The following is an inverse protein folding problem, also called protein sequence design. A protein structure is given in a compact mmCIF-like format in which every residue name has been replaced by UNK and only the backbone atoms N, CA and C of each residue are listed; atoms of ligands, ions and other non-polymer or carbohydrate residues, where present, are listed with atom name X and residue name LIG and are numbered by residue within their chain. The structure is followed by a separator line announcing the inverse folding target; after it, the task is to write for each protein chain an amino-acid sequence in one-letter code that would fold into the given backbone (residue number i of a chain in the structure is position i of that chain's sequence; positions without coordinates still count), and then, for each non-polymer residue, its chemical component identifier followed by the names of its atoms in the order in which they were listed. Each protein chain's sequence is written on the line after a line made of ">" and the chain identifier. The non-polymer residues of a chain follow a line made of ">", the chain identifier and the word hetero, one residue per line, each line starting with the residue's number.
data_IF_694832505741
#
_entry.id   IF_694832505741
#
_cell.length_a   1.000
_cell.length_b   1.000
_cell.length_c   1.000
_cell.angle_alpha   90.00
_cell.angle_beta   90.00
_cell.angle_gamma   90.00
#
_symmetry.space_group_name_H-M   'P 1'
#
loop_
_entity.id
_entity.type
_entity.pdbx_description
1 polymer ?
#
# COMPACT_ATOMS: atom_id res chain seq x y z
N UNK A 1 5.14 -16.59 -3.73
CA UNK A 1 3.53 -15.75 -2.76
C UNK A 1 2.74 -14.54 -3.80
N UNK A 2 1.51 -14.81 -3.69
CA UNK A 2 0.72 -13.83 -3.86
C UNK A 2 1.11 -12.23 -3.31
N UNK A 3 0.93 -11.10 -3.85
CA UNK A 3 1.09 -9.93 -3.31
C UNK A 3 -0.27 -8.71 -3.95
N UNK A 4 -1.04 -8.97 -3.15
CA UNK A 4 -2.32 -8.27 -3.37
C UNK A 4 -2.37 -6.61 -3.31
N UNK A 5 -3.48 -5.89 -4.24
CA UNK A 5 -3.63 -4.21 -4.31
C UNK A 5 -4.22 -4.30 -2.89
N UNK A 6 -4.06 -3.36 -2.35
CA UNK A 6 -5.01 -2.47 -1.37
C UNK A 6 -6.31 -1.25 -2.19
N UNK A 7 -7.21 -1.04 -1.76
CA UNK A 7 -7.99 0.01 -1.72
C UNK A 7 -8.32 0.75 -0.94
N UNK A 8 -8.13 2.00 -0.70
CA UNK A 8 -8.46 3.20 0.14
C UNK A 8 -10.11 3.22 -0.12
N UNK A 9 -10.99 2.84 0.99
CA UNK A 9 -12.64 3.07 0.76
C UNK A 9 -12.84 4.77 1.39
N UNK A 10 -12.02 5.03 2.04
CA UNK A 10 -11.89 6.50 2.30
C UNK A 10 -10.73 6.71 2.82
N UNK A 11 -10.35 8.22 2.47
CA UNK A 11 -8.57 8.01 3.13
C UNK A 11 -8.91 10.13 3.73
N UNK A 12 -8.76 10.25 5.07
CA UNK A 12 -8.96 11.29 5.67
C UNK A 12 -7.77 11.99 6.25
N UNK A 13 -7.10 13.23 6.03
CA UNK A 13 -5.93 13.68 6.98
C UNK A 13 -6.27 13.82 8.27
N UNK A 14 -5.68 13.44 9.28
CA UNK A 14 -6.65 14.07 10.56
C UNK A 14 -5.26 14.67 11.03
N UNK A 15 -3.86 14.96 10.92
CA UNK A 15 -2.78 16.01 11.38
C UNK A 15 -1.93 15.84 10.20
N UNK A 16 -0.72 16.41 10.97
CA UNK A 16 0.61 16.65 10.42
C UNK A 16 1.93 15.79 11.58
N UNK A 17 2.58 14.81 11.30
CA UNK A 17 4.09 14.11 12.29
C UNK A 17 4.98 14.62 11.59
N UNK A 18 5.82 15.81 11.74
CA UNK A 18 6.72 15.92 10.68
C UNK A 18 6.54 16.46 9.51
N UNK A 19 7.33 15.51 8.49
CA UNK A 19 7.19 15.76 7.31
C UNK A 19 6.20 14.74 6.59
N UNK A 20 5.54 14.16 7.43
CA UNK A 20 4.20 13.08 7.19
C UNK A 20 3.10 13.84 7.55
N UNK A 21 1.98 12.92 7.00
CA UNK A 21 0.35 13.66 7.36
C UNK A 21 -0.29 12.15 8.04
N UNK A 22 -0.55 12.65 9.22
CA UNK A 22 -1.32 12.13 9.48
C UNK A 22 -2.83 11.39 9.10
N UNK A 23 -3.52 10.06 9.20
CA UNK A 23 -4.74 9.45 7.99
C UNK A 23 -5.49 8.78 8.94
N UNK A 24 -6.92 8.63 8.62
CA UNK A 24 -7.64 7.83 8.91
C UNK A 24 -8.08 7.63 7.55
N UNK A 25 -8.15 6.25 7.39
CA UNK A 25 -8.49 5.37 6.31
C UNK A 25 -9.00 4.06 6.28
N UNK A 26 -9.78 3.42 5.45
CA UNK A 26 -10.14 2.25 5.49
C UNK A 26 -9.53 1.69 4.21
N UNK A 27 -8.91 0.60 4.52
CA UNK A 27 -7.93 -0.35 3.82
C UNK A 27 -8.53 -1.28 3.34
N UNK A 28 -9.04 -1.73 2.09
CA UNK A 28 -9.27 -3.56 1.82
C UNK A 28 -8.24 -3.79 1.20
N UNK A 29 -8.30 -4.95 1.30
CA UNK A 29 -7.48 -6.52 -0.04
C UNK A 29 -8.16 -6.04 -1.18
N UNK A 30 -7.74 -5.91 -2.10
CA UNK A 30 -8.22 -6.14 -3.35
C UNK A 30 -7.42 -7.30 -4.24
N UNK A 31 -8.03 -8.58 -3.98
CA UNK A 31 -7.92 -9.92 -4.41
C UNK A 31 -7.54 -10.29 -5.73
N UNK A 32 -8.16 -9.20 -6.53
CA UNK A 32 -8.27 -9.30 -7.98
C UNK A 32 -7.14 -9.06 -8.94
N UNK A 33 -6.60 -8.32 -8.00
CA UNK A 33 -5.73 -7.77 -8.59
C UNK A 33 -4.21 -7.98 -7.93
N UNK A 34 -2.89 -8.13 -8.36
CA UNK A 34 -1.55 -8.88 -7.75
C UNK A 34 -0.62 -9.20 -8.15
N UNK A 35 0.47 -9.12 -7.51
CA UNK A 35 1.76 -9.09 -8.37
C UNK A 35 2.06 -10.65 -7.91
N UNK A 36 3.12 -11.49 -8.38
CA UNK A 36 3.87 -12.61 -7.62
C UNK A 36 5.31 -12.39 -7.09
N UNK A 37 5.45 -12.73 -6.20
CA UNK A 37 6.87 -12.91 -5.62
C UNK A 37 7.50 -14.30 -5.09
N UNK A 38 8.85 -14.77 -5.82
CA UNK A 38 9.05 -16.50 -5.21
C UNK A 38 10.75 -15.97 -5.76
N UNK A 39 11.36 -16.97 -4.59
CA UNK A 39 13.05 -17.32 -5.32
C UNK A 39 13.07 -18.25 -5.98
N UNK A 40 14.19 -18.10 -6.72
CA UNK A 40 14.90 -18.80 -7.45
C UNK A 40 16.03 -18.88 -7.42
N UNK A 41 17.11 -20.02 -7.59
CA UNK A 41 18.37 -20.06 -7.61
C UNK A 41 19.09 -19.34 -9.04
N UNK A 42 20.06 -18.53 -8.47
CA UNK A 42 20.73 -18.00 -9.37
C UNK A 42 21.71 -18.78 -10.03
N UNK A 43 22.04 -18.56 -11.19
CA UNK A 43 23.35 -19.08 -11.94
C UNK A 43 24.95 -18.22 -11.42
N UNK A 44 24.67 -17.57 -10.68
CA UNK A 44 26.04 -16.71 -10.36
C UNK A 44 25.95 -16.57 -8.66
N UNK A 45 26.96 -16.29 -8.12
CA UNK A 45 26.59 -16.54 -6.62
C UNK A 45 26.73 -14.50 -6.50
N UNK A 46 26.35 -14.54 -5.33
CA UNK A 46 26.25 -12.94 -5.09
C UNK A 46 26.87 -12.66 -4.02
N UNK A 47 27.07 -10.80 -3.65
CA UNK A 47 27.65 -10.63 -2.40
C UNK A 47 26.83 -11.44 -0.93
N UNK A 48 25.45 -11.48 -1.39
CA UNK A 48 24.56 -11.60 -0.21
C UNK A 48 24.32 -10.33 0.58
N UNK A 49 25.11 -9.06 0.23
CA UNK A 49 24.91 -7.91 0.51
C UNK A 49 24.03 -6.62 0.07
N UNK A 50 23.64 -7.06 -1.40
CA UNK A 50 22.16 -6.67 -2.10
C UNK A 50 21.77 -8.04 -2.65
N UNK A 51 20.42 -7.04 -3.13
CA UNK A 51 19.43 -8.41 -3.69
C UNK A 51 19.93 -8.54 -5.24
N UNK A 52 19.44 -9.47 -6.02
CA UNK A 52 19.23 -9.93 -7.32
C UNK A 52 17.88 -9.91 -7.21
N UNK A 53 17.41 -8.78 -7.78
CA UNK A 53 16.16 -8.87 -8.31
C UNK A 53 15.50 -8.63 -10.15
N UNK A 54 14.80 -9.73 -10.13
CA UNK A 54 14.20 -9.97 -11.67
C UNK A 54 13.05 -9.39 -11.55
N UNK A 55 12.43 -8.53 -12.69
CA UNK A 55 11.16 -7.96 -12.53
C UNK A 55 11.03 -8.05 -14.39
N UNK A 56 9.90 -8.58 -14.50
CA UNK A 56 9.38 -8.29 -16.03
C UNK A 56 8.82 -6.80 -16.55
N UNK A 57 8.78 -5.75 -15.27
CA UNK A 57 8.62 -4.46 -15.62
C UNK A 57 10.10 -3.56 -15.23
N UNK A 58 10.68 -2.98 -15.59
CA UNK A 58 11.47 -1.81 -15.30
C UNK A 58 10.81 -0.84 -13.98
N UNK A 59 11.63 -0.79 -12.95
CA UNK A 59 11.43 -0.21 -11.66
C UNK A 59 12.40 0.77 -11.68
N UNK A 60 11.66 2.09 -11.06
CA UNK A 60 12.94 3.24 -11.80
C UNK A 60 13.06 3.28 -10.06
N UNK A 61 14.32 3.82 -9.52
CA UNK A 61 14.62 4.41 -8.61
C UNK A 61 14.51 3.32 -7.72
N UNK A 62 14.86 3.05 -6.24
CA UNK A 62 15.01 2.15 -4.73
C UNK A 62 14.00 1.71 -4.80
N UNK A 63 14.08 0.03 -5.18
CA UNK A 63 13.63 -1.11 -5.35
C UNK A 63 12.78 -0.98 -3.67
N UNK A 64 11.68 -1.05 -3.08
CA UNK A 64 11.26 -1.31 -1.65
C UNK A 64 11.11 -2.63 -1.14
N UNK A 65 11.69 -3.61 -1.89
CA UNK A 65 12.43 -4.84 -1.32
C UNK A 65 13.51 -4.58 -1.30
N UNK A 66 14.45 -4.19 -1.85
CA UNK A 66 15.75 -3.74 -1.39
C UNK A 66 16.13 -3.02 -0.06
N UNK A 67 15.11 -2.41 0.43
CA UNK A 67 14.41 -1.59 1.97
C UNK A 67 13.95 -2.80 3.03
N UNK A 68 13.47 -3.79 2.48
CA UNK A 68 13.19 -4.67 3.02
C UNK A 68 14.22 -5.64 3.35
N UNK A 69 14.93 -6.12 2.67
CA UNK A 69 16.20 -6.65 2.97
C UNK A 69 17.24 -6.22 3.37
N UNK A 70 17.52 -5.27 3.48
CA UNK A 70 18.51 -3.88 4.14
C UNK A 70 17.98 -4.09 5.58
N UNK A 71 16.64 -4.05 6.10
CA UNK A 71 15.87 -4.01 7.09
C UNK A 71 15.93 -5.66 8.33
N UNK A 72 15.90 -6.67 7.27
CA UNK A 72 15.99 -8.34 7.71
C UNK A 72 17.72 -7.82 8.06
N UNK A 73 18.46 -7.43 7.92
CA UNK A 73 20.33 -7.74 7.67
C UNK A 73 20.43 -7.03 9.26
N UNK A 74 19.47 -6.08 9.61
CA UNK A 74 19.93 -5.69 10.66
C UNK A 74 19.20 -6.50 11.86
N UNK A 75 18.68 -7.79 11.46
CA UNK A 75 18.17 -8.62 12.58
C UNK A 75 19.10 -9.93 12.91
N UNK A 76 18.63 -10.38 14.02
CA UNK A 76 19.51 -11.47 14.35
C UNK A 76 20.19 -12.31 13.50
N UNK A 77 18.85 -12.85 12.09
CA UNK A 77 19.55 -13.77 11.64
C UNK A 77 20.17 -13.00 10.31
N UNK A 78 20.54 -12.03 10.49
CA UNK A 78 21.64 -11.59 9.32
C UNK A 78 22.70 -12.79 8.16
N UNK A 79 23.36 -13.92 9.16
CA UNK A 79 24.46 -13.97 7.87
C UNK A 79 23.13 -15.71 7.52
N UNK A 80 22.20 -15.73 7.98
CA UNK A 80 21.19 -16.70 7.35
C UNK A 80 20.85 -16.07 6.13
N UNK A 81 20.07 -15.20 6.04
CA UNK A 81 19.71 -14.65 5.19
C UNK A 81 20.31 -13.94 4.02
N UNK A 82 21.85 -13.40 4.38
CA UNK A 82 22.97 -13.09 3.34
C UNK A 82 23.43 -14.04 3.04
N UNK A 83 24.01 -15.42 3.25
CA UNK A 83 24.09 -16.27 2.66
C UNK A 83 22.69 -16.95 1.89
N UNK A 84 21.64 -17.47 2.06
CA UNK A 84 20.66 -17.83 1.42
C UNK A 84 20.93 -16.89 -0.28
N UNK A 85 21.10 -15.81 -0.19
CA UNK A 85 20.45 -14.74 -1.48
C UNK A 85 22.12 -14.44 -2.00
N UNK A 86 22.92 -15.12 -1.59
CA UNK A 86 24.36 -15.53 -2.17
C UNK A 86 24.40 -16.10 -3.28
N UNK A 87 23.22 -17.28 -3.41
CA UNK A 87 22.68 -18.42 -4.50
C UNK A 87 21.30 -18.19 -4.55
N UNK A 88 20.56 -17.21 -4.13
CA UNK A 88 18.97 -16.90 -4.58
C UNK A 88 18.92 -15.93 -5.13
N UNK A 89 17.63 -15.30 -6.13
CA UNK A 89 17.24 -13.75 -6.82
C UNK A 89 16.29 -14.31 -6.81
N UNK A 90 15.65 -12.83 -6.71
CA UNK A 90 13.88 -12.45 -6.16
C UNK A 90 13.90 -12.23 -7.71
N UNK A 91 12.38 -12.88 -7.72
CA UNK A 91 11.76 -13.40 -9.00
C UNK A 91 10.53 -12.21 -9.39
N UNK A 92 10.43 -10.92 -9.41
CA UNK A 92 9.05 -10.56 -9.72
C UNK A 92 8.27 -9.57 -10.41
N UNK A 93 7.15 -10.93 -10.47
CA UNK A 93 6.40 -10.43 -11.49
C UNK A 93 5.17 -9.42 -11.07
N UNK A 94 5.24 -8.12 -11.75
CA UNK A 94 4.38 -7.24 -12.01
C UNK A 94 2.95 -7.14 -12.11
N UNK A 95 2.13 -6.56 -11.75
CA UNK A 95 0.65 -6.00 -12.58
C UNK A 95 0.15 -5.36 -11.83
N UNK A 96 0.21 -5.03 -10.42
CA UNK A 96 -0.06 -3.97 -10.07
C UNK A 96 0.48 -2.77 -10.37
N UNK A 97 -0.44 -1.64 -11.24
CA UNK A 97 0.07 -0.65 -12.16
C UNK A 97 0.94 0.77 -10.59
N UNK A 98 2.50 1.09 -10.87
CA UNK A 98 3.02 2.03 -10.49
C UNK A 98 2.79 3.06 -10.26
N UNK A 99 2.71 3.66 -9.20
CA UNK A 99 2.35 5.50 -8.40
C UNK A 99 0.38 5.20 -9.10
N UNK A 100 0.00 4.35 -8.91
CA UNK A 100 -1.82 4.22 -9.15
C UNK A 100 -2.22 4.04 -7.67
N UNK A 101 -1.85 4.27 -6.48
CA UNK A 101 -2.47 4.05 -5.51
C UNK A 101 -3.13 2.74 -4.74
N UNK A 102 -2.34 2.30 -5.28
CA UNK A 102 -3.13 0.75 -4.76
C UNK A 102 -2.24 -0.35 -4.21
N UNK A 103 -0.75 0.36 -3.25
CA UNK A 103 0.26 0.20 -3.08
C UNK A 103 0.92 -1.01 -3.22
N UNK A 104 0.40 -1.48 -4.44
CA UNK A 104 1.93 -2.81 -4.81
C UNK A 104 3.13 -2.70 -4.58
N UNK A 105 4.03 -1.68 -4.28
CA UNK A 105 5.14 -1.77 -3.45
C UNK A 105 5.53 -2.15 -2.19
N UNK A 106 4.39 -1.59 -1.46
CA UNK A 106 4.25 -1.93 0.03
C UNK A 106 4.25 -3.28 0.42
N UNK A 107 2.89 -3.59 -0.84
CA UNK A 107 2.25 -5.37 -0.67
C UNK A 107 3.41 -6.01 -1.47
N UNK A 108 4.37 -5.64 -2.37
CA UNK A 108 5.85 -6.34 -2.53
C UNK A 108 7.09 -6.84 -1.50
N UNK A 109 7.30 -6.04 -0.97
CA UNK A 109 7.94 -5.27 0.43
C UNK A 109 7.34 -6.42 1.41
N UNK A 110 5.83 -6.29 2.07
CA UNK A 110 5.21 -7.53 2.87
C UNK A 110 5.67 -8.99 2.16
N UNK A 111 5.10 -9.22 1.53
CA UNK A 111 5.15 -10.54 0.66
C UNK A 111 6.83 -11.10 0.62
N UNK A 112 7.57 -10.08 0.49
CA UNK A 112 9.03 -10.40 0.77
C UNK A 112 9.41 -10.89 2.04
N UNK A 113 8.61 -9.90 3.05
CA UNK A 113 9.39 -10.09 4.64
C UNK A 113 8.52 -11.76 4.91
N UNK A 114 7.24 -11.79 4.73
CA UNK A 114 6.70 -13.18 4.75
C UNK A 114 7.31 -14.60 3.54
N UNK A 115 7.89 -14.05 2.92
CA UNK A 115 8.50 -14.94 1.95
C UNK A 115 9.55 -15.84 2.65
N UNK A 116 10.61 -14.64 3.29
CA UNK A 116 12.16 -14.73 3.48
C UNK A 116 11.69 -15.83 4.93
N UNK A 117 10.98 -14.93 5.63
CA UNK A 117 10.40 -15.71 7.11
C UNK A 117 10.40 -17.13 6.62
N UNK A 118 9.38 -17.49 6.15
CA UNK A 118 8.91 -18.97 5.74
C UNK A 118 9.87 -19.94 5.49
N UNK A 119 10.56 -19.44 3.75
CA UNK A 119 11.27 -19.83 3.54
C UNK A 119 12.83 -20.70 4.16
N UNK A 120 13.37 -19.50 5.13
CA UNK A 120 14.67 -19.20 6.03
C UNK A 120 13.94 -20.23 7.63
N UNK A 121 13.04 -20.68 7.57
CA UNK A 121 12.37 -21.10 8.88
C UNK A 121 12.42 -19.59 10.41
N UNK A 122 12.73 -18.61 9.82
CA UNK A 122 13.21 -17.61 11.11
C UNK A 122 12.51 -17.30 12.17
N UNK A 123 10.91 -17.94 12.19
CA UNK A 123 10.37 -17.77 13.53
C UNK A 123 9.55 -16.65 13.69
N UNK A 124 10.02 -15.46 12.79
CA UNK A 124 9.39 -13.98 13.10
C UNK A 124 7.77 -13.73 13.46
N UNK A 125 7.66 -13.40 14.72
CA UNK A 125 5.78 -13.58 14.52
C UNK A 125 5.52 -12.17 13.37
N UNK A 126 3.98 -12.09 13.75
CA UNK A 126 3.61 -11.12 12.67
C UNK A 126 3.78 -9.69 13.50
N UNK A 127 4.11 -9.41 14.76
CA UNK A 127 4.23 -8.48 15.68
C UNK A 127 5.73 -7.97 15.21
N UNK A 128 6.45 -8.75 15.09
CA UNK A 128 8.00 -8.22 14.82
C UNK A 128 8.21 -8.15 13.34
N UNK A 129 7.87 -8.20 12.58
CA UNK A 129 7.38 -8.02 11.03
C UNK A 129 6.87 -6.65 10.75
N UNK A 130 5.87 -6.51 11.59
CA UNK A 130 5.23 -5.20 11.45
C UNK A 130 6.32 -4.08 12.35
N UNK A 131 7.15 -4.59 13.24
CA UNK A 131 8.08 -4.02 13.64
C UNK A 131 9.12 -3.37 12.72
N UNK A 132 9.36 -4.76 12.00
CA UNK A 132 10.78 -4.45 11.12
C UNK A 132 10.32 -3.27 9.81
N UNK A 133 8.50 -3.24 9.50
CA UNK A 133 7.91 -2.66 8.27
C UNK A 133 7.79 -1.13 8.38
N UNK A 134 7.95 -0.73 9.75
CA UNK A 134 7.88 0.97 9.77
C UNK A 134 9.25 1.57 9.89
N UNK A 135 10.27 1.01 8.92
CA UNK A 135 11.33 1.75 8.64
C UNK A 135 11.23 1.53 6.80
N UNK A 136 10.53 0.54 6.24
CA UNK A 136 10.29 0.36 4.44
C UNK A 136 9.23 1.30 4.13
N UNK A 137 8.06 1.24 4.69
CA UNK A 137 6.83 1.95 4.10
C UNK A 137 5.83 1.95 4.86
N UNK A 138 4.98 3.45 4.97
CA UNK A 138 3.84 3.12 5.60
C UNK A 138 2.63 2.03 6.00
N UNK A 139 1.98 1.56 4.45
CA UNK A 139 1.40 0.56 4.20
C UNK A 139 1.78 -0.79 4.39
N UNK A 140 3.40 -1.51 4.57
CA UNK A 140 3.78 -2.46 4.42
C UNK A 140 2.67 -3.43 5.82
N UNK A 141 2.61 -2.24 6.85
CA UNK A 141 1.89 -3.23 8.08
C UNK A 141 0.77 -3.85 7.79
N UNK A 142 0.12 -3.01 6.86
CA UNK A 142 -1.50 -3.68 6.48
C UNK A 142 -0.96 -4.97 5.97
N UNK A 143 -0.24 -5.07 4.93
CA UNK A 143 -0.17 -6.28 4.07
C UNK A 143 0.69 -7.65 5.16
N UNK A 144 0.75 -7.42 5.85
CA UNK A 144 1.58 -8.12 7.07
C UNK A 144 0.81 -8.72 7.68
N UNK A 145 -0.32 -7.76 7.99
CA UNK A 145 -1.42 -8.36 8.87
C UNK A 145 -2.22 -9.38 8.41
N UNK A 146 -2.41 -9.00 6.62
CA UNK A 146 -3.54 -9.93 5.76
C UNK A 146 -4.68 -10.24 6.12
N UNK A 147 -5.18 -8.74 6.71
CA UNK A 147 -6.87 -8.47 7.12
C UNK A 147 -7.50 -8.45 5.80
N UNK A 148 -8.36 -8.76 5.54
CA UNK A 148 -9.13 -8.31 4.37
C UNK A 148 -9.51 -6.93 4.02
N UNK A 149 -10.10 -6.22 5.45
CA UNK A 149 -10.17 -4.76 5.64
C UNK A 149 -9.59 -4.31 6.77
N UNK A 150 -9.23 -3.36 7.24
CA UNK A 150 -8.59 -2.27 8.52
C UNK A 150 -8.87 -1.14 8.03
N UNK A 151 -9.08 -0.78 9.95
CA UNK A 151 -8.84 0.77 9.73
C UNK A 151 -7.78 1.09 9.92
N UNK A 152 -6.87 2.17 9.27
CA UNK A 152 -5.35 2.13 9.32
C UNK A 152 -5.30 3.78 9.85
N UNK A 153 -4.19 4.14 10.69
CA UNK A 153 -4.32 5.29 11.23
C UNK A 153 -2.84 6.11 11.14
N UNK A 154 -2.62 6.76 12.03
CA UNK A 154 -1.08 7.49 12.18
C UNK A 154 -0.79 7.62 10.80
N UNK A 155 0.57 7.38 10.39
CA UNK A 155 1.35 7.83 9.08
C UNK A 155 1.14 6.59 8.21
N UNK A 156 0.33 5.64 8.57
CA UNK A 156 -0.30 4.05 8.08
C UNK A 156 0.19 2.63 8.97
N UNK A 157 0.90 3.02 9.65
CA UNK A 157 1.23 1.91 10.68
C UNK A 157 0.81 1.62 11.53
N UNK A 158 -0.65 1.96 11.83
CA UNK A 158 -1.20 1.93 13.16
C UNK A 158 -2.63 0.69 12.16
N UNK A 159 -2.75 -0.03 12.07
CA UNK A 159 -3.79 -1.16 11.70
C UNK A 159 -4.24 -1.91 12.26
N UNK A 160 -5.91 -1.12 12.22
CA UNK A 160 -6.95 -2.55 13.21
C UNK A 160 -7.59 -3.31 12.52
N UNK A 161 -7.69 -4.32 12.73
CA UNK A 161 -9.10 -5.13 11.83
C UNK A 161 -10.39 -4.59 11.99
N UNK A 162 -11.18 -4.85 11.10
CA UNK A 162 -12.25 -4.37 10.53
C UNK A 162 -13.25 -5.24 10.01
N UNK A 163 -14.22 -5.89 10.59
CA UNK A 163 -15.22 -7.24 10.09
C UNK A 163 -15.95 -5.80 9.29
N UNK A 164 -16.03 -5.90 7.90
CA UNK A 164 -16.60 -5.15 6.89
C UNK A 164 -17.48 -5.84 6.11
N UNK A 165 -18.55 -5.23 5.27
CA UNK A 165 -19.35 -6.07 4.70
C UNK A 165 -18.84 -5.07 3.37
N UNK A 166 -17.92 -5.17 2.52
CA UNK A 166 -17.77 -5.28 1.34
C UNK A 166 -17.97 -5.53 0.41
N UNK A 167 -18.75 -5.12 -0.68
CA UNK A 167 -19.69 -4.56 -1.79
C UNK A 167 -18.47 -5.19 -2.75
N UNK A 168 -18.86 -6.18 -4.21
CA UNK A 168 -18.22 -5.99 -5.24
C UNK A 168 -17.57 -5.30 -5.89
N UNK A 169 -16.41 -4.63 -6.35
CA UNK A 169 -15.69 -3.88 -6.63
C UNK A 169 -14.82 -4.17 -8.23
N UNK A 170 -14.72 -3.23 -8.70
CA UNK A 170 -14.35 -2.50 -10.19
C UNK A 170 -13.48 -1.73 -10.05
N UNK A 171 -12.22 -2.05 -10.81
CA UNK A 171 -10.77 -0.90 -10.28
C UNK A 171 -10.55 -0.25 -11.61
N UNK A 172 -10.46 0.93 -11.87
CA UNK A 172 -9.86 1.03 -13.06
C UNK A 172 -8.39 2.44 -12.79
N UNK A 173 -7.26 2.10 -13.54
CA UNK A 173 -6.38 2.62 -13.59
C UNK A 173 -5.91 3.63 -14.58
N UNK A 174 -6.26 4.83 -14.57
CA UNK A 174 -5.52 5.53 -15.54
C UNK A 174 -4.49 6.18 -16.02
N UNK A 175 -3.90 5.74 -17.13
CA UNK A 175 -2.45 6.52 -17.63
C UNK A 175 -1.84 7.53 -17.12
N UNK A 176 -2.13 8.00 -15.62
CA UNK A 176 -1.50 9.12 -15.34
C UNK A 176 -0.63 8.83 -14.00
N UNK A 177 0.52 9.33 -14.05
CA UNK A 177 1.48 9.16 -12.95
C UNK A 177 1.18 10.41 -11.60
N UNK A 178 1.16 9.16 -10.54
CA UNK A 178 0.71 10.13 -9.04
C UNK A 178 1.78 10.33 -8.77
N UNK A 179 2.33 11.00 -8.40
CA UNK A 179 3.79 11.54 -7.51
C UNK A 179 3.19 11.38 -5.93
N UNK A 180 3.09 10.34 -5.27
CA UNK A 180 2.57 10.68 -3.69
C UNK A 180 3.24 11.64 -2.77
N UNK A 181 4.10 11.81 -3.23
CA UNK A 181 4.97 13.52 -2.04
C UNK A 181 4.32 14.56 -2.77
N UNK A 182 4.20 14.64 -4.06
CA UNK A 182 3.53 15.89 -4.76
C UNK A 182 2.62 15.83 -4.59
N UNK A 183 1.21 14.76 -4.08
CA UNK A 183 -0.08 14.51 -4.07
C UNK A 183 0.01 15.58 -2.44
N UNK A 184 0.57 15.35 -1.47
CA UNK A 184 0.71 15.35 -0.23
C UNK A 184 1.01 16.80 0.11
N UNK A 185 2.19 16.96 -0.76
CA UNK A 185 2.88 18.46 -0.49
C UNK A 185 1.88 19.48 -0.90
N UNK A 186 1.26 19.30 -2.22
CA UNK A 186 -0.28 20.21 -2.67
C UNK A 186 -1.58 19.89 -1.43
N UNK A 187 -1.80 19.31 -0.87
CA UNK A 187 -2.48 18.74 0.41
C UNK A 187 -2.17 19.83 1.34
N UNK A 188 -0.54 20.18 1.58
CA UNK A 188 -0.11 20.62 3.14
C UNK A 188 -0.12 22.17 2.39
N UNK A 189 0.17 22.83 1.27
CA UNK A 189 0.13 23.61 0.95
C UNK A 189 -1.03 24.46 0.64
N UNK A 190 -2.72 24.14 0.20
CA UNK A 190 -3.65 24.34 0.00
C UNK A 190 -4.61 23.58 0.29
N UNK A 191 -4.73 23.02 0.85
CA UNK A 191 -6.11 21.89 1.69
C UNK A 191 -6.43 21.37 3.39
N UNK A 192 -5.07 22.43 3.98
CA UNK A 192 -5.15 22.13 5.49
C UNK A 192 -6.44 22.33 6.33
N UNK A 193 -6.75 23.32 5.86
CA UNK A 193 -8.24 24.04 6.41
C UNK A 193 -9.11 23.23 6.12
N UNK A 194 -9.30 21.80 5.13
CA UNK A 194 -10.38 21.38 5.34
C UNK A 194 -10.63 20.17 5.61
N UNK A 195 -9.48 20.29 6.77
CA UNK A 195 -9.27 18.95 7.68
C UNK A 195 -10.86 18.87 8.48
N UNK A 196 -11.67 17.15 8.15
CA UNK A 196 -12.74 17.54 8.88
C UNK A 196 -12.35 15.59 9.82
N UNK A 197 -11.78 16.35 11.22
CA UNK A 197 -11.91 15.10 12.05
C UNK A 197 -13.52 14.54 12.50
N UNK A 198 -14.29 15.08 12.76
CA UNK A 198 -15.50 14.14 12.35
C UNK A 198 -15.95 13.31 11.82
N UNK A 199 -16.26 13.67 10.29
CA UNK A 199 -16.19 12.50 9.32
C UNK A 199 -15.15 11.83 9.29
N UNK A 200 -14.03 11.95 9.16
CA UNK A 200 -13.24 11.07 9.83
C UNK A 200 -12.74 10.19 11.38
N UNK A 201 -13.42 10.12 12.00
CA UNK A 201 -14.31 9.56 13.26
C UNK A 201 -15.15 8.75 13.05
N UNK A 202 -16.47 9.47 12.26
CA UNK A 202 -17.96 9.05 11.59
C UNK A 202 -17.36 7.68 10.99
N UNK A 203 -16.14 7.61 9.79
CA UNK A 203 -16.17 6.84 8.75
C UNK A 203 -15.48 5.46 9.16
N UNK A 204 -14.73 5.66 10.25
CA UNK A 204 -14.39 4.27 10.66
C UNK A 204 -15.12 3.20 11.59
N UNK A 205 -16.34 3.96 11.54
CA UNK A 205 -17.53 2.75 12.54
C UNK A 205 -18.02 2.21 11.34
N UNK A 206 -18.26 2.87 10.23
CA UNK A 206 -19.25 2.23 8.80
C UNK A 206 -18.73 1.16 8.30
N UNK A 207 -19.19 0.35 7.72
CA UNK A 207 -19.26 -0.47 6.59
C UNK A 207 -18.57 0.36 5.39
N UNK A 208 -17.66 -0.49 4.61
CA UNK A 208 -17.67 0.06 3.10
C UNK A 208 -19.15 0.10 2.20
N UNK A 209 -19.64 -0.87 2.19
CA UNK A 209 -20.88 -0.66 1.81
C UNK A 209 -21.84 0.66 2.00
N UNK A 210 -22.35 0.87 3.55
CA UNK A 210 -22.51 2.14 3.93
C UNK A 210 -21.97 3.04 3.63
N UNK A 211 -20.77 3.46 3.61
CA UNK A 211 -19.54 4.49 3.09
C UNK A 211 -19.92 4.56 1.67
N UNK A 212 -20.06 3.93 0.74
CA UNK A 212 -19.72 4.05 -0.64
C UNK A 212 -21.19 4.63 -0.99
N UNK A 213 -22.61 4.11 -0.59
CA UNK A 213 -23.82 4.21 -0.48
C UNK A 213 -24.13 5.83 0.06
N UNK A 214 -24.01 6.35 1.11
CA UNK A 214 -24.03 7.57 2.01
C UNK A 214 -23.56 8.73 1.01
N UNK A 215 -21.85 8.20 1.32
CA UNK A 215 -20.81 10.15 0.95
C UNK A 215 -20.41 9.52 -0.85
N UNK A 216 -20.39 11.30 -1.20
CA UNK A 216 -19.93 11.11 -2.17
C UNK A 216 -18.05 10.91 -2.21
N UNK A 217 -18.09 10.82 -3.24
CA UNK A 217 -16.63 10.46 -4.14
C UNK A 217 -15.69 11.41 -3.33
N UNK A 218 -15.59 12.90 -3.61
CA UNK A 218 -14.92 14.00 -3.00
C UNK A 218 -15.28 14.18 -1.61
N UNK A 219 -16.14 13.77 -0.73
CA UNK A 219 -15.90 13.59 1.24
C UNK A 219 -15.28 12.82 1.37
N UNK A 220 -14.85 11.40 0.86
CA UNK A 220 -14.04 9.96 1.03
C UNK A 220 -12.67 10.33 0.98
N UNK A 221 -12.32 10.92 0.12
CA UNK A 221 -10.73 10.48 -0.05
C UNK A 221 -9.98 12.65 -0.25
N UNK A 222 -9.64 12.50 1.09
CA UNK A 222 -8.55 14.41 0.95
C UNK A 222 -7.49 14.49 0.18
N UNK A 223 -7.09 13.23 -0.48
CA UNK A 223 -6.31 13.84 -1.83
C UNK A 223 -6.52 13.82 -3.19
N UNK A 224 -8.22 13.58 -3.15
CA UNK A 224 -8.74 14.01 -4.42
C UNK A 224 -8.40 15.09 -4.99
N UNK A 225 -9.29 16.10 -4.00
CA UNK A 225 -8.76 17.81 -4.81
C UNK A 225 -7.36 17.88 -4.94
N UNK A 226 -6.26 17.63 -4.34
CA UNK A 226 -4.90 17.88 -4.67
C UNK A 226 -4.45 17.48 -5.94
N UNK A 227 -5.06 16.02 -6.10
CA UNK A 227 -4.59 15.06 -7.32
C UNK A 227 -5.34 15.79 -8.32
N UNK A 228 -6.53 16.81 -8.25
CA UNK A 228 -7.28 17.11 -9.46
C UNK A 228 -6.74 18.54 -9.90
N UNK A 229 -6.52 18.90 -8.37
CA UNK A 229 -5.00 20.28 -8.72
C UNK A 229 -4.07 20.43 -9.86
N UNK A 230 -3.68 19.14 -9.55
CA UNK A 230 -2.12 18.99 -10.37
C UNK A 230 -2.83 18.42 -11.80
N UNK A 231 -4.05 17.48 -11.92
CA UNK A 231 -4.41 16.61 -13.33
C UNK A 231 -6.07 17.18 -13.35
N UNK A 232 -6.15 18.75 -13.87
CA UNK A 232 -7.21 19.53 -14.25
C UNK A 232 -8.27 18.44 -15.07
N UNK A 233 -7.77 17.71 -15.84
CA UNK A 233 -8.22 17.28 -17.27
C UNK A 233 -8.99 15.81 -16.06
N UNK A 234 -8.45 15.11 -15.14
CA UNK A 234 -8.50 14.28 -14.19
C UNK A 234 -10.21 14.40 -13.72
N UNK A 235 -11.39 13.47 -13.71
CA UNK A 235 -12.97 13.81 -13.35
C UNK A 235 -13.24 12.61 -13.06
N UNK A 236 -13.81 12.63 -12.01
CA UNK A 236 -14.74 11.28 -11.66
C UNK A 236 -16.27 11.41 -11.76
N UNK A 237 -16.58 10.43 -11.88
CA UNK A 237 -18.36 10.35 -11.90
C UNK A 237 -18.75 10.14 -10.32
N UNK A 238 -20.01 10.26 -10.44
CA UNK A 238 -20.39 10.67 -8.75
C UNK A 238 -20.51 9.09 -7.80
N UNK A 239 -20.50 7.79 -8.61
CA UNK A 239 -20.24 6.61 -8.66
C UNK A 239 -18.85 5.81 -8.18
N UNK A 240 -18.16 6.83 -9.01
CA UNK A 240 -16.64 6.88 -9.27
C UNK A 240 -15.65 7.29 -7.62
N UNK A 241 -14.50 6.33 -6.90
CA UNK A 241 -14.14 6.51 -5.63
C UNK A 241 -12.92 6.64 -5.74
N UNK A 242 -12.23 7.46 -5.56
CA UNK A 242 -10.66 7.83 -5.50
C UNK A 242 -9.70 6.58 -4.39
N UNK A 243 -8.91 6.58 -4.79
CA UNK A 243 -7.95 5.32 -4.47
C UNK A 243 -6.37 6.06 -3.49
N UNK A 244 -6.21 6.14 -2.56
CA UNK A 244 -4.88 6.61 -2.17
C UNK A 244 -4.56 7.95 -2.77
N UNK A 245 -3.80 7.81 -3.05
CA UNK A 245 -3.10 9.26 -3.78
C UNK A 245 -3.15 9.14 -5.21
N UNK A 246 -4.29 8.33 -5.74
CA UNK A 246 -4.33 8.11 -7.53
C UNK A 246 -3.11 7.32 -7.97
N UNK A 247 -3.11 7.19 -9.31
CA UNK A 247 -4.70 7.84 -10.24
C UNK A 247 -5.61 6.66 -10.19
N UNK A 248 -5.64 5.52 -9.46
CA UNK A 248 -6.73 4.77 -9.60
C UNK A 248 -7.65 5.08 -9.05
N UNK A 249 -8.99 4.82 -9.97
CA UNK A 249 -10.36 4.88 -9.10
C UNK A 249 -11.15 3.87 -8.95
N UNK A 250 -12.72 3.34 -8.20
CA UNK A 250 -13.07 2.31 -8.27
C UNK A 250 -14.53 2.76 -7.87
N UNK A 251 -15.35 1.46 -8.61
CA UNK A 251 -16.96 1.39 -8.29
C UNK A 251 -17.47 0.52 -7.92
N UNK A 252 -18.61 0.58 -7.40
CA UNK A 252 -19.27 -0.68 -7.31
C UNK A 252 -19.87 -1.72 -8.75
N UNK A 253 -19.50 -3.03 -8.46
CA UNK A 253 -19.65 -3.52 -9.92
C UNK A 253 -21.27 -4.37 -9.47
N UNK A 254 -22.03 -3.69 -10.79
CA UNK A 254 -23.59 -4.28 -10.38
C UNK A 254 -24.61 -3.09 -10.31
N UNK A 255 -25.89 -3.03 -9.97
CA UNK A 255 -26.77 -2.30 -9.50
C UNK A 255 -26.88 -2.29 -8.27
N UNK A 256 -26.96 -1.34 -7.20
CA UNK A 256 -26.88 -1.81 -5.78
C UNK A 256 -28.28 -1.85 -5.54
#
# INVERSE_FOLDING_TARGET
>A
MKSYAKLNIFLKITGTRGNYHEISSRFILYKSLFDKIYFEKSEFQHSGEDLNIISNIKINGENIINKAFKELLKTKFKYEISDFFKTHKVVLEKNIPMGAGLGGGSSNAAAFLNLTNQTLNLNFSKKELIEISKNIGSDVAFFITEFESANVSGVGEIVENFNDDIPNLEVFTPSIFASTPEIYAKFRSDFMDKIDLNLAKKLKSLSTKEILKKYKNYELNDLLAPFQAINPNFKLKENEFFSGSGSSYFKIKGKI
#
